data_IF_728751502223
#
_entry.id   IF_728751502223
#
_cell.length_a   1.000
_cell.length_b   1.000
_cell.length_c   1.000
_cell.angle_alpha   90.00
_cell.angle_beta   90.00
_cell.angle_gamma   90.00
#
_symmetry.space_group_name_H-M   'P 1'
#
loop_
_entity.id
_entity.type
_entity.pdbx_description
1 polymer ?
#
# COMPACT_ATOMS: atom_id res chain seq x y z
N UNK A 1 -16.15 -14.11 -28.01
CA UNK A 1 -16.18 -14.47 -26.58
C UNK A 1 -16.58 -14.07 -25.86
N UNK A 2 -17.88 -13.94 -25.27
CA UNK A 2 -19.00 -13.37 -24.46
C UNK A 2 -18.67 -13.94 -23.05
N UNK A 3 -18.07 -13.37 -22.00
CA UNK A 3 -18.18 -13.79 -20.65
C UNK A 3 -19.41 -12.99 -20.04
N UNK A 4 -19.73 -13.88 -19.20
CA UNK A 4 -21.27 -12.74 -18.44
C UNK A 4 -20.60 -12.14 -17.39
N UNK A 5 -21.48 -10.81 -16.78
CA UNK A 5 -20.31 -9.63 -15.93
C UNK A 5 -19.87 -10.22 -15.11
N UNK A 6 -21.15 -11.36 -14.48
CA UNK A 6 -20.22 -12.28 -12.93
C UNK A 6 -18.85 -12.86 -13.09
N UNK A 7 -18.63 -13.32 -14.49
CA UNK A 7 -17.34 -13.96 -14.67
C UNK A 7 -16.13 -13.60 -14.31
N UNK A 8 -16.04 -12.12 -15.44
CA UNK A 8 -15.40 -10.61 -15.76
C UNK A 8 -15.26 -10.35 -13.95
N UNK A 9 -16.32 -10.10 -13.42
CA UNK A 9 -16.04 -9.72 -11.91
C UNK A 9 -14.94 -10.61 -11.17
N UNK A 10 -15.43 -12.12 -10.81
CA UNK A 10 -14.63 -13.59 -10.57
C UNK A 10 -13.27 -13.43 -10.90
N UNK A 11 -13.02 -13.10 -12.33
CA UNK A 11 -11.48 -12.79 -13.04
C UNK A 11 -10.75 -11.73 -12.54
N UNK A 12 -11.19 -10.43 -11.90
CA UNK A 12 -11.11 -9.41 -11.29
C UNK A 12 -10.51 -9.68 -10.10
N UNK A 13 -11.46 -10.62 -9.17
CA UNK A 13 -10.98 -10.91 -7.95
C UNK A 13 -9.90 -11.60 -8.00
N UNK A 14 -10.00 -12.82 -8.76
CA UNK A 14 -8.65 -13.66 -8.95
C UNK A 14 -7.70 -13.18 -9.18
N UNK A 15 -7.57 -12.13 -10.40
CA UNK A 15 -6.12 -11.36 -10.15
C UNK A 15 -5.99 -10.72 -9.48
N UNK A 16 -6.50 -10.36 -8.54
CA UNK A 16 -6.47 -8.90 -7.64
C UNK A 16 -5.48 -10.12 -6.86
N UNK A 17 -6.47 -10.99 -6.22
CA UNK A 17 -5.50 -11.97 -5.09
C UNK A 17 -4.15 -12.83 -5.72
N UNK A 18 -4.27 -12.82 -6.47
CA UNK A 18 -3.06 -13.79 -7.58
C UNK A 18 -1.51 -12.60 -6.97
N UNK A 19 -1.86 -10.91 -7.61
CA UNK A 19 -0.79 -10.51 -7.72
C UNK A 19 -0.66 -9.66 -6.19
N UNK A 20 -1.63 -9.96 -5.03
CA UNK A 20 -1.51 -9.40 -4.01
C UNK A 20 -0.64 -11.10 -3.50
N UNK A 21 -1.14 -12.21 -3.58
CA UNK A 21 -0.11 -12.98 -3.49
C UNK A 21 1.39 -13.53 -4.09
N UNK A 22 1.70 -12.81 -4.96
CA UNK A 22 2.89 -12.42 -6.01
C UNK A 22 3.71 -11.16 -5.10
N UNK A 23 3.41 -9.80 -5.00
CA UNK A 23 3.60 -9.20 -4.10
C UNK A 23 3.74 -9.21 -2.65
N UNK A 24 3.16 -9.63 -1.95
CA UNK A 24 2.64 -9.69 -0.89
C UNK A 24 4.55 -11.13 -0.45
N UNK A 25 4.08 -12.22 -0.91
CA UNK A 25 4.93 -13.14 -1.18
C UNK A 25 6.28 -12.87 -1.40
N UNK A 26 6.91 -12.30 -2.52
CA UNK A 26 8.06 -11.93 -2.85
C UNK A 26 8.93 -10.44 -1.61
N UNK A 27 8.22 -10.01 -1.36
CA UNK A 27 8.19 -8.74 -0.19
C UNK A 27 8.51 -9.60 0.84
N UNK A 28 7.61 -10.43 1.75
CA UNK A 28 7.87 -11.18 2.88
C UNK A 28 9.09 -12.07 2.90
N UNK A 29 9.10 -12.62 1.54
CA UNK A 29 10.52 -13.50 1.51
C UNK A 29 11.72 -12.40 1.71
N UNK A 30 12.22 -11.26 0.80
CA UNK A 30 12.90 -10.43 1.09
C UNK A 30 13.51 -9.98 2.12
N UNK A 31 12.24 -9.61 2.96
CA UNK A 31 12.39 -8.97 4.82
C UNK A 31 12.04 -10.32 5.64
N UNK A 32 12.07 -11.49 5.29
CA UNK A 32 11.81 -12.66 6.32
C UNK A 32 10.85 -12.00 7.27
N UNK A 33 9.72 -11.27 7.17
CA UNK A 33 8.76 -11.10 8.02
C UNK A 33 7.47 -10.83 7.08
N UNK A 34 6.15 -11.13 7.60
CA UNK A 34 4.98 -11.02 6.83
C UNK A 34 4.30 -9.83 7.10
N UNK A 35 4.61 -9.19 5.24
CA UNK A 35 4.40 -8.22 4.66
C UNK A 35 2.84 -8.25 3.82
N UNK A 36 1.99 -7.91 4.05
CA UNK A 36 0.54 -7.33 3.53
C UNK A 36 1.24 -5.93 2.37
N UNK A 37 1.16 -6.34 1.40
CA UNK A 37 1.19 -5.07 0.01
C UNK A 37 -0.14 -4.54 -0.24
N UNK A 38 -0.06 -3.69 -0.52
CA UNK A 38 -0.94 -2.93 -1.24
C UNK A 38 -1.94 -2.16 -0.83
N UNK A 39 -2.77 -1.17 -1.61
CA UNK A 39 -3.69 -0.02 -0.19
C UNK A 39 -4.51 -0.62 0.56
N UNK A 40 -5.22 -1.45 -0.12
CA UNK A 40 -6.17 -2.39 0.47
C UNK A 40 -5.67 -3.49 1.92
N UNK A 41 -7.00 -3.47 3.05
CA UNK A 41 -6.99 -4.09 4.03
C UNK A 41 -6.50 -5.59 3.84
N UNK A 42 -7.19 -6.01 2.67
CA UNK A 42 -7.78 -7.26 2.28
C UNK A 42 -6.60 -7.97 1.56
N UNK A 43 -6.63 -9.03 0.73
CA UNK A 43 -5.81 -9.94 0.34
C UNK A 43 -6.31 -9.65 -0.99
N UNK A 44 -5.86 -8.47 -1.37
CA UNK A 44 -6.09 -8.14 -2.98
C UNK A 44 -5.68 -6.89 -3.46
N UNK A 45 -4.94 -6.56 -4.47
CA UNK A 45 -4.80 -5.66 -4.96
C UNK A 45 -4.96 -4.89 -6.35
N UNK A 46 -5.67 -4.03 -6.01
CA UNK A 46 -6.85 -3.55 -7.91
C UNK A 46 -6.26 -3.51 -8.67
N UNK A 47 -4.82 -3.17 -8.69
CA UNK A 47 -4.14 -2.64 -9.95
C UNK A 47 -3.84 -4.30 -11.08
N UNK A 48 -3.63 -5.13 -10.37
CA UNK A 48 -3.81 -6.12 -11.06
C UNK A 48 -4.95 -6.81 -11.88
N UNK A 49 -6.10 -6.81 -10.74
CA UNK A 49 -7.29 -6.75 -11.03
C UNK A 49 -7.67 -5.99 -12.27
N UNK A 50 -7.52 -4.60 -12.63
CA UNK A 50 -8.13 -4.15 -13.35
C UNK A 50 -6.88 -4.14 -14.76
N UNK A 51 -5.69 -4.10 -13.94
CA UNK A 51 -4.21 -4.44 -15.43
C UNK A 51 -4.41 -5.66 -16.05
N UNK A 52 -5.08 -7.28 -15.34
CA UNK A 52 -5.63 -8.16 -16.10
C UNK A 52 -6.79 -7.89 -17.21
N UNK A 53 -7.78 -7.35 -16.46
CA UNK A 53 -8.92 -7.12 -16.99
C UNK A 53 -8.39 -6.70 -18.29
N UNK A 54 -7.90 -5.27 -18.32
CA UNK A 54 -7.89 -4.75 -19.59
C UNK A 54 -6.86 -5.27 -20.43
N UNK A 55 -5.82 -6.00 -20.12
CA UNK A 55 -5.29 -6.30 -20.96
C UNK A 55 -5.70 -7.68 -21.56
N UNK A 56 -6.67 -8.25 -20.91
CA UNK A 56 -7.33 -9.48 -21.73
C UNK A 56 -8.51 -8.96 -22.12
N UNK A 57 -9.02 -7.85 -21.91
CA UNK A 57 -10.54 -7.05 -22.76
C UNK A 57 -9.67 -6.83 -24.18
N UNK A 58 -8.24 -5.97 -24.17
CA UNK A 58 -7.71 -5.63 -25.41
C UNK A 58 -7.22 -6.82 -26.38
N UNK A 59 -7.41 -7.64 -25.73
CA UNK A 59 -5.61 -8.93 -26.69
C UNK A 59 -6.86 -9.90 -26.81
N UNK A 60 -7.68 -10.24 -25.83
CA UNK A 60 -8.73 -11.17 -26.48
C UNK A 60 -8.73 -11.96 -28.12
N UNK A 61 -9.11 -10.10 -28.89
CA UNK A 61 -9.71 -10.64 -29.99
C UNK A 61 -8.17 -10.51 -30.79
N UNK A 62 -7.13 -10.45 -30.27
CA UNK A 62 -6.20 -10.22 -31.44
C UNK A 62 -5.08 -11.68 -30.87
N UNK A 63 -5.82 -12.73 -29.95
CA UNK A 63 -5.45 -14.29 -29.48
C UNK A 63 -4.11 -14.52 -30.27
N UNK A 64 -4.49 -14.84 -31.40
CA UNK A 64 -3.76 -15.64 -32.49
C UNK A 64 -2.49 -14.93 -32.47
N UNK A 65 -2.04 -13.83 -32.39
CA UNK A 65 -0.99 -12.92 -32.81
C UNK A 65 -0.19 -12.58 -31.64
N UNK A 66 0.65 -12.87 -31.22
CA UNK A 66 1.54 -12.86 -29.82
C UNK A 66 2.40 -11.75 -30.25
N UNK A 67 2.54 -11.25 -31.03
CA UNK A 67 3.28 -9.61 -31.37
C UNK A 67 1.73 -8.28 -30.92
N UNK A 68 1.16 -8.66 -31.52
CA UNK A 68 -0.16 -7.60 -31.25
C UNK A 68 -0.69 -7.90 -29.52
N UNK A 69 -0.56 -9.16 -29.24
CA UNK A 69 -0.77 -9.02 -27.87
C UNK A 69 0.21 -7.80 -26.71
N UNK A 70 1.17 -8.63 -26.99
CA UNK A 70 2.88 -8.01 -26.87
C UNK A 70 2.11 -6.14 -27.18
N UNK A 71 2.36 -5.55 -28.05
CA UNK A 71 2.25 -4.36 -28.30
C UNK A 71 1.27 -3.46 -27.49
N UNK A 72 -0.09 -4.47 -27.64
CA UNK A 72 -1.24 -3.63 -27.70
C UNK A 72 -1.25 -3.80 -25.81
N UNK A 73 -0.81 -5.29 -25.34
CA UNK A 73 -1.38 -5.34 -23.82
C UNK A 73 0.06 -4.28 -23.05
N UNK A 74 1.20 -4.33 -23.77
CA UNK A 74 2.42 -2.97 -23.18
C UNK A 74 1.50 -1.39 -22.92
N UNK A 75 0.65 -1.10 -23.97
CA UNK A 75 0.04 0.31 -23.99
C UNK A 75 -1.29 0.27 -23.34
N UNK A 76 -1.42 -0.69 -23.11
CA UNK A 76 -2.39 -0.52 -21.93
C UNK A 76 -2.43 -0.90 -20.85
N UNK A 77 -1.01 -1.51 -20.46
CA UNK A 77 -0.59 -1.32 -19.16
C UNK A 77 -0.10 -0.10 -18.72
N UNK A 78 0.72 -0.04 -19.49
CA UNK A 78 1.50 1.53 -18.98
C UNK A 78 0.49 2.82 -19.25
N UNK A 79 -0.88 2.82 -19.88
CA UNK A 79 -1.65 3.98 -20.02
C UNK A 79 -2.34 3.97 -18.08
N UNK A 80 -2.41 2.17 -18.14
CA UNK A 80 -2.98 1.97 -16.79
C UNK A 80 -2.32 2.03 -15.18
N UNK A 81 -1.30 2.05 -15.66
CA UNK A 81 -0.22 2.53 -14.79
C UNK A 81 0.64 3.78 -14.40
N UNK A 82 0.35 4.94 -15.64
CA UNK A 82 0.93 6.16 -15.38
C UNK A 82 -0.23 6.80 -14.81
N UNK A 83 -2.28 6.04 -15.33
CA UNK A 83 -3.13 7.09 -14.63
C UNK A 83 -3.36 6.64 -13.05
N UNK A 84 -3.17 5.73 -13.10
CA UNK A 84 -3.43 5.13 -11.18
C UNK A 84 -2.05 6.03 -10.97
N UNK A 85 -1.15 5.72 -11.03
CA UNK A 85 0.44 6.57 -10.49
C UNK A 85 0.34 8.22 -10.22
N UNK A 86 -0.90 8.60 -11.24
CA UNK A 86 -0.34 10.25 -11.32
C UNK A 86 -2.18 10.40 -10.14
N UNK A 87 -2.82 9.27 -10.27
CA UNK A 87 -4.03 9.52 -9.70
C UNK A 87 -3.97 9.13 -7.97
N UNK A 88 -3.22 8.68 -8.17
CA UNK A 88 -2.92 8.27 -6.30
C UNK A 88 -1.80 9.15 -5.55
N UNK A 89 -0.95 9.77 -6.47
CA UNK A 89 -0.08 10.66 -5.81
C UNK A 89 -1.19 12.46 -5.99
N UNK A 90 -1.80 12.66 -6.71
CA UNK A 90 -2.54 13.68 -6.61
C UNK A 90 -3.63 13.42 -5.86
N UNK A 91 -4.21 12.08 -5.30
CA UNK A 91 -5.40 12.31 -4.21
C UNK A 91 -4.72 11.94 -2.74
N UNK A 92 -3.39 11.17 -2.66
CA UNK A 92 -2.97 10.59 -1.56
C UNK A 92 -1.61 11.56 -1.08
N UNK A 93 -1.24 12.37 -2.57
CA UNK A 93 0.49 13.26 -1.92
C UNK A 93 1.72 12.17 -1.56
N UNK A 94 1.40 10.73 -2.25
CA UNK A 94 2.21 10.19 -1.95
C UNK A 94 2.23 8.97 -3.13
N UNK A 95 3.89 9.00 -3.57
CA UNK A 95 4.22 7.93 -4.74
C UNK A 95 3.98 5.86 -4.23
N UNK A 96 3.36 5.06 -4.37
CA UNK A 96 3.25 3.97 -4.14
C UNK A 96 4.29 3.07 -4.80
N UNK A 97 5.18 3.76 -5.93
CA UNK A 97 6.19 3.38 -6.96
C UNK A 97 6.77 4.35 -7.21
N UNK A 98 8.30 4.52 -7.64
CA UNK A 98 8.53 5.51 -7.87
C UNK A 98 10.29 5.33 -9.42
N UNK A 99 9.70 5.33 -10.34
CA UNK A 99 10.89 4.99 -11.53
C UNK A 99 11.41 6.41 -12.00
N UNK A 100 11.56 7.23 -11.02
CA UNK A 100 12.40 8.75 -11.57
C UNK A 100 13.80 8.14 -11.33
N UNK A 101 14.91 6.85 -10.82
CA UNK A 101 15.69 7.00 -11.27
C UNK A 101 16.00 6.03 -12.06
N UNK A 102 15.12 5.61 -13.14
CA UNK A 102 15.32 4.29 -14.53
C UNK A 102 15.54 5.34 -15.34
N UNK A 103 16.37 4.63 -16.14
CA UNK A 103 16.31 5.39 -18.13
C UNK A 103 14.95 5.81 -18.36
N UNK A 104 15.15 6.54 -19.13
CA UNK A 104 13.26 6.51 -20.23
C UNK A 104 12.20 6.59 -19.38
N UNK A 105 12.52 6.74 -18.17
CA UNK A 105 10.69 6.99 -17.42
C UNK A 105 10.50 8.44 -17.91
N UNK A 106 8.52 8.41 -17.30
CA UNK A 106 8.19 9.29 -17.79
C UNK A 106 7.36 9.77 -16.45
N UNK A 107 7.70 10.82 -15.72
CA UNK A 107 7.61 11.45 -14.55
C UNK A 107 7.53 10.47 -13.31
N UNK A 108 8.30 9.11 -13.93
CA UNK A 108 8.43 8.51 -12.43
C UNK A 108 7.25 7.38 -12.37
N UNK A 109 6.21 7.07 -12.95
CA UNK A 109 4.98 6.79 -12.88
C UNK A 109 5.57 5.69 -13.77
N UNK A 110 5.76 5.45 -15.04
CA UNK A 110 6.06 4.79 -15.94
C UNK A 110 8.07 4.57 -16.36
N UNK A 111 8.48 3.74 -16.73
CA UNK A 111 9.39 3.09 -17.02
C UNK A 111 9.60 2.02 -18.80
N UNK A 112 10.94 2.45 -19.19
CA UNK A 112 11.15 1.45 -20.30
C UNK A 112 11.08 -0.09 -19.53
N UNK A 113 11.74 -0.11 -19.01
CA UNK A 113 11.79 -1.35 -18.56
C UNK A 113 10.86 -2.23 -17.82
N UNK A 114 10.03 -1.48 -17.34
CA UNK A 114 7.97 -2.07 -16.45
C UNK A 114 7.38 -2.17 -17.81
N UNK A 115 7.46 -1.28 -19.29
CA UNK A 115 6.92 -1.24 -20.08
C UNK A 115 7.32 -2.34 -21.28
N UNK A 116 8.10 -2.64 -21.37
CA UNK A 116 8.85 -4.11 -22.06
C UNK A 116 8.46 -5.17 -21.08
N UNK A 117 8.36 -5.50 -19.74
CA UNK A 117 7.85 -6.31 -18.62
C UNK A 117 6.64 -6.40 -18.65
N UNK A 118 5.87 -5.22 -18.81
CA UNK A 118 3.91 -5.19 -19.15
C UNK A 118 3.86 -5.86 -20.49
N UNK A 119 4.56 -5.88 -21.11
CA UNK A 119 4.31 -6.31 -23.02
C UNK A 119 5.06 -7.94 -23.01
N UNK A 120 5.73 -8.39 -22.53
CA UNK A 120 5.92 -9.98 -21.96
C UNK A 120 4.83 -10.42 -21.13
N UNK A 121 4.34 -9.54 -20.31
CA UNK A 121 3.67 -10.18 -19.19
C UNK A 121 2.15 -10.30 -19.48
N UNK A 122 1.60 -9.29 -20.99
CA UNK A 122 0.39 -9.17 -21.42
C UNK A 122 0.78 -10.75 -22.34
N UNK A 123 1.52 -11.33 -23.18
CA UNK A 123 1.34 -12.37 -23.80
C UNK A 123 1.30 -13.65 -22.92
N UNK A 124 2.29 -13.70 -21.66
CA UNK A 124 2.28 -14.61 -20.44
C UNK A 124 0.84 -14.95 -19.90
N UNK A 125 0.29 -14.09 -19.67
CA UNK A 125 -1.30 -13.78 -19.27
C UNK A 125 -2.55 -14.19 -20.43
N UNK A 126 -1.92 -13.86 -21.29
CA UNK A 126 -3.05 -14.16 -22.62
C UNK A 126 -2.90 -15.78 -22.78
N UNK A 127 -1.95 -16.16 -23.05
CA UNK A 127 -1.44 -17.31 -23.50
C UNK A 127 -1.41 -18.97 -22.67
N UNK A 128 -0.67 -18.26 -21.26
CA UNK A 128 0.11 -19.18 -20.44
C UNK A 128 -1.42 -19.48 -18.85
N UNK A 129 -1.62 -18.00 -18.19
CA UNK A 129 -2.01 -17.63 -17.49
C UNK A 129 -3.62 -17.72 -16.87
N UNK A 130 -4.47 -16.92 -18.28
CA UNK A 130 -5.39 -17.07 -18.32
C UNK A 130 -6.53 -18.31 -18.67
N UNK A 131 -6.12 -19.04 -19.65
CA UNK A 131 -6.36 -20.46 -20.14
C UNK A 131 -6.95 -21.51 -19.06
N UNK A 132 -5.76 -21.55 -17.75
CA UNK A 132 -6.72 -22.63 -16.76
C UNK A 132 -7.22 -21.77 -15.77
N UNK A 133 -7.13 -20.74 -15.84
CA UNK A 133 -8.11 -19.35 -14.53
C UNK A 133 -9.36 -19.50 -15.12
N UNK A 134 -9.78 -19.38 -16.80
CA UNK A 134 -11.07 -19.12 -17.47
C UNK A 134 -11.35 -20.69 -17.82
N UNK A 135 -11.12 -21.34 -17.32
CA UNK A 135 -11.42 -22.96 -17.54
C UNK A 135 -12.05 -23.15 -16.01
N UNK A 136 -11.36 -22.67 -15.07
CA UNK A 136 -11.79 -22.54 -13.55
C UNK A 136 -13.14 -21.97 -13.37
N UNK A 137 -13.07 -20.74 -13.80
CA UNK A 137 -13.98 -19.85 -13.38
C UNK A 137 -15.47 -20.21 -14.76
N UNK A 138 -15.20 -20.17 -15.47
CA UNK A 138 -16.74 -21.03 -16.46
C UNK A 138 -16.73 -22.43 -16.17
N UNK A 139 -16.13 -23.53 -15.08
CA UNK A 139 -16.63 -24.55 -14.35
C UNK A 139 -17.81 -24.13 -13.25
N UNK A 140 -17.75 -22.58 -12.98
CA UNK A 140 -18.90 -22.35 -11.84
C UNK A 140 -20.06 -22.02 -12.11
N UNK A 141 -21.25 -23.23 -11.79
CA UNK A 141 -22.58 -22.52 -12.26
C UNK A 141 -22.67 -21.45 -11.99
N UNK A 142 -23.39 -20.77 -13.03
CA UNK A 142 -24.11 -19.50 -12.79
C UNK A 142 -24.77 -19.25 -11.24
N UNK A 143 -25.83 -20.07 -10.49
CA UNK A 143 -26.43 -20.12 -9.40
C UNK A 143 -25.22 -19.85 -8.21
N UNK A 144 -24.11 -19.98 -8.28
CA UNK A 144 -23.39 -19.42 -7.46
C UNK A 144 -22.28 -18.43 -7.77
N UNK A 145 -21.71 -18.46 -9.36
CA UNK A 145 -21.40 -17.26 -9.87
C UNK A 145 -21.78 -15.91 -9.50
N UNK A 146 -22.84 -16.20 -9.89
CA UNK A 146 -23.80 -14.45 -9.74
C UNK A 146 -23.73 -14.41 -8.38
N UNK A 147 -24.03 -14.80 -6.80
CA UNK A 147 -23.67 -14.69 -5.61
C UNK A 147 -22.65 -14.18 -5.26
N UNK A 148 -21.85 -15.44 -5.63
CA UNK A 148 -20.41 -14.52 -5.03
C UNK A 148 -19.86 -14.16 -5.65
N UNK A 149 -19.93 -13.58 -6.77
CA UNK A 149 -19.45 -11.87 -7.63
C UNK A 149 -20.04 -10.84 -6.86
N UNK A 150 -21.03 -10.94 -6.52
CA UNK A 150 -22.05 -9.48 -5.61
C UNK A 150 -21.31 -10.19 -4.33
N UNK A 151 -21.31 -10.80 -3.63
CA UNK A 151 -20.80 -10.72 -2.52
C UNK A 151 -19.34 -10.25 -2.28
N UNK A 152 -18.76 -10.77 -3.21
CA UNK A 152 -17.16 -10.32 -3.94
C UNK A 152 -17.04 -8.33 -3.62
N UNK A 153 -18.03 -8.13 -4.96
CA UNK A 153 -18.31 -6.80 -4.65
C UNK A 153 -18.40 -5.85 -3.36
N UNK A 154 -19.35 -6.54 -2.72
CA UNK A 154 -19.81 -5.90 -1.55
C UNK A 154 -18.64 -6.02 -0.50
N UNK A 155 -18.05 -6.53 -0.20
CA UNK A 155 -16.81 -6.89 0.72
C UNK A 155 -15.72 -5.88 -0.17
N UNK A 156 -15.61 -5.97 -1.33
CA UNK A 156 -14.61 -5.28 -1.85
C UNK A 156 -14.99 -3.47 -1.95
N UNK A 157 -15.73 -3.02 -2.20
CA UNK A 157 -16.53 -1.88 -1.79
C UNK A 157 -16.33 -1.35 -0.23
N UNK A 158 -16.47 -2.35 1.05
CA UNK A 158 -16.29 -2.05 2.41
C UNK A 158 -15.03 -1.80 2.39
N UNK A 159 -13.98 -2.78 2.13
CA UNK A 159 -12.30 -2.64 2.30
C UNK A 159 -11.70 -1.11 1.61
N UNK A 160 -12.45 -0.77 0.56
CA UNK A 160 -11.85 0.47 -0.64
C UNK A 160 -12.08 1.16 0.44
N UNK A 161 -13.61 1.61 0.82
CA UNK A 161 -13.83 2.51 1.21
C UNK A 161 -13.45 3.52 2.86
N UNK A 162 -13.27 1.82 3.62
CA UNK A 162 -12.36 2.07 4.66
C UNK A 162 -10.57 2.36 4.60
N UNK A 163 -10.40 1.68 3.39
CA UNK A 163 -8.71 2.13 3.18
C UNK A 163 -8.78 3.69 2.94
N UNK A 164 -9.59 4.31 1.89
CA UNK A 164 -9.81 5.21 1.59
C UNK A 164 -9.91 6.16 2.60
N UNK A 165 -10.98 5.89 2.94
CA UNK A 165 -10.92 6.92 4.58
C UNK A 165 -9.51 7.22 5.55
N UNK A 166 -8.72 5.79 5.58
CA UNK A 166 -7.58 5.50 6.32
C UNK A 166 -6.48 6.66 5.90
N UNK A 167 -6.53 6.61 4.17
CA UNK A 167 -5.55 7.29 3.30
C UNK A 167 -6.17 9.19 3.63
N UNK A 168 -7.11 9.22 3.57
CA UNK A 168 -7.37 10.29 3.59
C UNK A 168 -7.01 11.35 4.95
N UNK A 169 -7.65 10.32 6.03
CA UNK A 169 -6.95 11.03 7.36
C UNK A 169 -5.78 11.11 7.28
N UNK A 170 -4.98 9.97 7.06
CA UNK A 170 -3.43 10.31 6.94
C UNK A 170 -2.70 11.55 6.29
N UNK A 171 -3.69 11.82 4.59
CA UNK A 171 -3.31 12.70 4.26
C UNK A 171 -3.20 14.27 4.99
N UNK A 172 -4.19 14.62 5.66
CA UNK A 172 -4.59 15.41 6.75
C UNK A 172 -3.88 15.47 8.00
N UNK A 173 -3.38 14.17 8.34
CA UNK A 173 -2.31 14.55 9.49
C UNK A 173 -0.56 14.72 8.92
N UNK A 174 -0.63 14.48 7.32
CA UNK A 174 0.71 14.83 6.85
C UNK A 174 0.83 16.03 6.81
N UNK A 175 -0.28 16.68 6.45
CA UNK A 175 -0.15 18.31 5.96
C UNK A 175 -0.35 19.00 6.95
N UNK A 176 -1.21 18.88 8.29
CA UNK A 176 -0.95 19.18 9.40
C UNK A 176 0.54 19.39 9.79
N UNK A 177 1.11 18.24 10.03
CA UNK A 177 2.44 18.23 10.52
C UNK A 177 3.24 18.90 9.31
N UNK A 178 2.98 18.82 7.71
CA UNK A 178 3.87 19.83 7.31
C UNK A 178 3.94 21.18 6.40
N UNK A 179 2.72 21.73 7.47
CA UNK A 179 2.68 22.98 7.38
C UNK A 179 2.96 23.91 8.80
N UNK A 180 3.40 22.94 9.67
CA UNK A 180 3.47 23.10 10.94
C UNK A 180 5.22 22.60 11.56
N UNK A 181 5.99 23.30 11.05
CA UNK A 181 7.54 23.15 11.71
C UNK A 181 8.03 23.07 12.89
N UNK A 182 7.03 23.82 13.95
CA UNK A 182 6.87 24.18 15.06
C UNK A 182 5.84 22.82 15.57
N UNK A 183 5.25 22.46 15.15
CA UNK A 183 4.54 20.95 15.49
C UNK A 183 5.02 19.73 15.83
N UNK A 184 6.00 19.69 14.89
CA UNK A 184 7.22 18.86 14.86
C UNK A 184 8.38 19.18 16.07
N UNK A 185 8.77 20.59 15.83
CA UNK A 185 10.22 21.22 16.79
C UNK A 185 9.37 20.48 18.30
N UNK A 186 8.01 20.78 18.39
CA UNK A 186 7.50 20.78 19.39
C UNK A 186 7.68 19.15 20.24
N UNK A 187 7.19 18.34 19.35
CA UNK A 187 7.05 16.75 19.24
C UNK A 187 8.38 16.45 19.97
N UNK A 188 9.31 17.00 19.10
CA UNK A 188 10.58 16.48 19.52
C UNK A 188 11.20 16.91 20.97
N UNK A 189 11.23 17.96 21.24
CA UNK A 189 11.79 18.84 22.34
C UNK A 189 10.75 17.73 23.21
N UNK A 190 9.53 17.77 23.42
CA UNK A 190 8.87 16.55 24.09
C UNK A 190 9.20 15.08 24.17
N UNK A 191 9.72 14.84 23.01
CA UNK A 191 10.34 14.01 23.13
C UNK A 191 12.09 13.57 23.73
N UNK A 192 12.46 14.64 23.58
CA UNK A 192 13.82 14.81 24.40
C UNK A 192 13.65 14.97 25.64
N UNK A 193 12.46 15.98 26.28
CA UNK A 193 12.21 15.95 27.33
C UNK A 193 11.54 14.57 28.64
N UNK A 194 10.80 14.50 27.13
CA UNK A 194 10.71 12.72 28.11
C UNK A 194 11.55 11.84 28.05
N UNK A 195 12.54 11.96 27.09
CA UNK A 195 13.69 10.92 27.39
C UNK A 195 15.37 11.50 28.39
N UNK A 196 14.88 12.91 28.58
CA UNK A 196 16.30 13.36 30.07
C UNK A 196 15.56 13.11 30.81
N UNK A 197 13.88 12.95 30.88
CA UNK A 197 13.01 12.78 32.64
C UNK A 197 13.54 11.68 32.93
N UNK A 198 14.01 10.75 31.91
CA UNK A 198 13.96 8.79 32.19
C UNK A 198 15.12 7.82 32.26
N UNK A 199 16.00 9.06 33.59
CA UNK A 199 17.62 8.42 33.32
C UNK A 199 17.80 7.12 34.04
N UNK A 200 16.49 5.78 33.63
CA UNK A 200 16.68 5.41 34.11
C UNK A 200 15.83 3.82 33.54
N UNK A 201 15.44 3.79 31.85
CA UNK A 201 14.78 3.36 31.17
C UNK A 201 15.64 2.14 30.42
N UNK A 202 14.92 1.42 30.04
CA UNK A 202 15.69 0.35 29.64
C UNK A 202 16.23 0.29 28.05
N UNK A 203 17.09 -0.18 27.70
CA UNK A 203 17.97 0.13 26.54
C UNK A 203 17.46 0.13 25.32
N UNK A 204 16.02 -1.18 24.88
CA UNK A 204 15.20 -0.99 23.90
C UNK A 204 14.44 0.16 24.32
N UNK A 205 13.73 0.75 25.35
CA UNK A 205 13.30 1.83 24.92
C UNK A 205 13.79 3.09 24.43
N UNK A 206 14.86 3.63 24.74
CA UNK A 206 15.95 4.28 24.31
C UNK A 206 16.29 3.87 23.04
N UNK A 207 16.10 2.75 22.25
CA UNK A 207 16.26 2.32 20.88
C UNK A 207 15.56 3.02 20.03
N UNK A 208 14.09 2.44 20.87
CA UNK A 208 12.68 3.33 20.06
C UNK A 208 12.84 4.33 19.62
N UNK A 209 13.17 5.16 20.81
CA UNK A 209 13.35 6.86 20.64
C UNK A 209 14.19 6.94 19.98
N UNK A 210 14.94 6.53 19.72
CA UNK A 210 15.81 6.79 18.79
C UNK A 210 15.58 6.60 17.26
N UNK A 211 15.32 5.45 17.23
CA UNK A 211 14.76 5.02 15.83
C UNK A 211 14.12 6.03 15.30
N UNK A 212 12.61 6.26 16.54
CA UNK A 212 11.75 7.27 15.57
C UNK A 212 11.64 8.72 15.82
N UNK A 213 13.41 9.14 16.35
CA UNK A 213 13.51 10.54 16.14
C UNK A 213 14.48 10.42 14.80
N UNK A 214 15.28 9.32 14.57
CA UNK A 214 16.28 9.07 13.12
C UNK A 214 15.27 8.73 12.03
N UNK A 215 13.81 8.64 11.78
CA UNK A 215 13.32 8.46 11.00
C UNK A 215 12.29 9.93 10.96
N UNK A 216 12.39 10.88 12.03
CA UNK A 216 11.31 12.23 12.21
C UNK A 216 12.40 13.10 10.82
N UNK A 217 13.81 13.00 11.47
CA UNK A 217 15.11 13.72 10.86
C UNK A 217 14.86 13.30 9.28
N UNK A 218 15.10 11.85 9.31
CA UNK A 218 15.19 11.52 7.47
C UNK A 218 14.04 11.88 7.14
N UNK A 219 12.73 12.10 7.25
CA UNK A 219 11.30 12.63 6.78
C UNK A 219 11.81 14.31 6.52
N UNK A 220 12.68 14.96 7.68
CA UNK A 220 12.95 16.73 7.19
C UNK A 220 13.66 16.61 5.98
N UNK A 221 14.81 15.56 6.19
CA UNK A 221 15.57 15.83 5.06
C UNK A 221 15.67 15.11 3.58
N UNK A 222 14.49 14.50 3.36
CA UNK A 222 14.15 13.49 2.76
C UNK A 222 13.31 14.46 1.56
N UNK A 223 12.98 14.89 0.57
CA UNK A 223 12.22 15.56 -0.33
C UNK A 223 11.34 14.47 -1.11
N UNK A 224 11.85 13.02 -0.99
CA UNK A 224 11.06 11.77 -1.67
C UNK A 224 10.09 11.35 -0.40
N UNK A 225 8.96 11.13 -1.58
CA UNK A 225 7.71 10.36 -0.98
C UNK A 225 7.96 9.32 -0.22
N UNK A 226 7.68 8.71 1.31
CA UNK A 226 7.69 7.94 1.87
C UNK A 226 6.70 6.48 1.82
N UNK A 227 6.83 5.42 1.12
CA UNK A 227 5.84 4.54 0.71
C UNK A 227 4.66 4.44 1.99
N UNK A 228 3.47 3.42 2.14
CA UNK A 228 2.81 3.43 3.33
C UNK A 228 3.30 2.31 4.20
N UNK A 229 3.67 1.75 3.70
CA UNK A 229 4.70 0.92 4.81
C UNK A 229 5.56 1.53 5.85
N UNK A 230 6.18 2.80 5.34
CA UNK A 230 6.71 3.21 6.23
C UNK A 230 5.95 4.13 7.30
N UNK A 231 5.33 4.82 6.91
CA UNK A 231 4.04 5.71 7.90
C UNK A 231 3.21 4.47 8.98
N UNK A 232 2.65 3.38 8.40
CA UNK A 232 2.27 2.69 8.82
C UNK A 232 3.50 1.98 9.76
N UNK A 233 4.54 1.43 9.75
CA UNK A 233 5.45 1.19 10.76
C UNK A 233 6.32 2.29 11.81
N UNK A 234 6.31 3.89 11.20
CA UNK A 234 6.47 4.64 11.92
C UNK A 234 5.40 5.06 13.08
N UNK A 235 3.92 4.95 12.75
CA UNK A 235 2.67 4.64 13.63
C UNK A 235 2.88 4.02 14.81
N UNK A 236 3.27 2.70 14.28
CA UNK A 236 3.17 1.71 14.96
C UNK A 236 4.39 1.82 15.81
N UNK A 237 5.07 2.12 16.04
CA UNK A 237 6.45 2.28 16.71
C UNK A 237 6.29 3.25 17.98
N UNK A 238 5.50 5.02 17.07
CA UNK A 238 4.81 5.65 18.15
C UNK A 238 4.01 4.99 19.19
N UNK A 239 3.36 4.54 18.65
CA UNK A 239 1.96 3.82 19.21
C UNK A 239 2.88 2.99 20.40
N UNK A 240 3.47 1.98 19.93
CA UNK A 240 4.19 1.35 21.21
C UNK A 240 5.30 1.49 22.05
N UNK A 241 5.84 2.79 21.54
CA UNK A 241 6.38 3.67 22.60
C UNK A 241 5.19 4.56 23.46
N UNK A 242 4.46 5.10 23.30
CA UNK A 242 3.83 5.71 24.14
C UNK A 242 2.87 4.82 25.52
N UNK A 243 2.72 3.38 24.89
CA UNK A 243 2.17 2.42 25.66
C UNK A 243 3.23 2.09 26.72
N UNK A 244 4.31 1.93 26.51
CA UNK A 244 5.65 1.32 26.71
C UNK A 244 5.80 2.41 28.00
N UNK A 245 5.58 3.96 27.92
CA UNK A 245 5.75 5.08 28.38
C UNK A 245 4.68 5.08 29.71
N UNK A 246 3.59 4.74 29.18
CA UNK A 246 2.66 4.71 30.14
C UNK A 246 2.43 3.56 31.29
N UNK A 247 3.14 2.84 30.83
CA UNK A 247 2.81 1.19 31.49
C UNK A 247 4.08 2.19 32.14
N UNK A 248 5.41 2.26 31.98
CA UNK A 248 6.02 2.57 33.29
C UNK A 248 5.95 3.95 34.32
N UNK A 249 5.26 4.54 33.65
CA UNK A 249 4.43 6.06 34.15
C UNK A 249 3.70 5.24 35.32
N UNK A 250 2.92 4.19 34.89
CA UNK A 250 2.15 3.68 35.98
C UNK A 250 2.69 2.59 37.13
N UNK A 251 3.85 2.42 36.92
CA UNK A 251 4.37 1.49 37.80
C UNK A 251 5.52 2.60 38.74
N UNK A 252 5.84 3.80 38.13
CA UNK A 252 7.13 4.71 38.73
C UNK A 252 6.85 6.22 38.85
N UNK A 253 5.59 6.57 39.63
CA UNK A 253 5.23 7.53 39.72
C UNK A 253 4.27 7.87 40.55
N UNK A 254 4.38 8.66 41.58
CA UNK A 254 3.31 8.54 42.44
C UNK A 254 1.87 9.37 42.17
N UNK A 255 1.06 9.08 42.42
CA UNK A 255 -0.48 9.22 41.83
C UNK A 255 -0.48 11.15 41.87
N UNK A 256 -0.22 11.51 42.46
CA UNK A 256 0.04 13.17 42.42
C UNK A 256 0.51 13.79 41.35
N UNK A 257 1.86 13.30 40.87
CA UNK A 257 2.42 13.62 39.71
C UNK A 257 1.69 13.05 38.17
N UNK A 258 1.03 11.58 38.35
CA UNK A 258 0.74 10.70 37.08
C UNK A 258 -0.55 11.91 36.36
N UNK A 259 -1.32 12.53 37.01
CA UNK A 259 -2.43 13.37 36.28
C UNK A 259 -1.47 14.52 35.61
N UNK A 260 -0.45 15.16 35.95
CA UNK A 260 0.51 16.32 35.49
C UNK A 260 0.85 15.75 34.13
N UNK A 261 1.61 14.83 34.20
CA UNK A 261 2.03 13.94 32.93
C UNK A 261 0.90 12.96 32.30
N UNK A 262 -0.11 12.81 32.43
CA UNK A 262 -0.99 12.51 31.48
C UNK A 262 -1.54 13.91 30.36
N UNK A 263 -1.74 14.82 31.19
CA UNK A 263 -2.07 16.26 30.50
C UNK A 263 -1.50 16.67 29.54
N UNK A 264 0.22 16.54 29.86
CA UNK A 264 1.41 16.74 28.58
C UNK A 264 1.52 15.65 27.71
N UNK A 265 1.12 14.52 27.99
CA UNK A 265 1.02 13.33 26.75
C UNK A 265 -0.71 13.65 25.78
N UNK A 266 -1.27 13.93 26.45
CA UNK A 266 -2.60 14.34 25.69
C UNK A 266 -3.34 15.24 24.76
N UNK A 267 -2.14 16.09 24.95
CA UNK A 267 -2.17 17.88 24.43
C UNK A 267 -1.23 17.89 23.22
#
# INVERSE_FOLDING_TARGET
>A
MGYTQSQWILFFFFYCFLGWVWESGYVSVKKREWINRGFLRGPVLPIYGFGAITILWLTLPVREHPALIFVIGLLGADILEYVTGAAMEKLFHMRYWDYSSEKFNLNGYICLSSTLLWGCFSVALTEAIHPPIERLILSIPAVIADPLSLAGVAVFAADVTSSFRSALNMRELLEKIGENNEAVAALETRLDTAVSGFTRTSEEFRNNICAIRDAIKEMRTSRQQKTKAYLVFLNEKANAAVKEVQAQMALAVPENEKARLSKLLSE
#
